data_IF_462163177383
#
_entry.id   IF_462163177383
#
_cell.length_a   1.000
_cell.length_b   1.000
_cell.length_c   1.000
_cell.angle_alpha   90.00
_cell.angle_beta   90.00
_cell.angle_gamma   90.00
#
_symmetry.space_group_name_H-M   'P 1'
#
loop_
_entity.id
_entity.type
_entity.pdbx_description
1 polymer ?
#
# COMPACT_ATOMS: atom_id res chain seq x y z
N UNK A 1 3.77 -8.10 -9.65
CA UNK A 1 4.84 -8.22 -10.47
C UNK A 1 3.86 -9.89 -11.19
N UNK A 2 4.37 -10.63 -10.21
CA UNK A 2 3.57 -12.19 -10.20
C UNK A 2 1.95 -12.82 -9.81
N UNK A 3 1.32 -11.33 -10.47
CA UNK A 3 0.02 -11.41 -10.41
C UNK A 3 -0.47 -11.66 -8.63
N UNK A 4 0.03 -12.23 -7.72
CA UNK A 4 -0.07 -12.46 -6.31
C UNK A 4 -0.01 -11.17 -5.38
N UNK A 5 -1.19 -10.34 -5.55
CA UNK A 5 -1.26 -9.30 -4.85
C UNK A 5 -1.63 -9.13 -3.32
N UNK A 6 -2.94 -10.29 -3.73
CA UNK A 6 -3.43 -10.75 -2.50
C UNK A 6 -3.22 -11.40 -1.42
N UNK A 7 -2.20 -12.45 -1.99
CA UNK A 7 -0.93 -13.22 -1.03
C UNK A 7 -0.45 -12.01 -0.76
N UNK A 8 0.14 -10.92 -0.96
CA UNK A 8 0.95 -9.57 -0.26
C UNK A 8 0.08 -9.17 0.42
N UNK A 9 -0.95 -8.68 0.00
CA UNK A 9 -1.64 -8.71 1.53
C UNK A 9 -2.65 -9.26 2.46
N UNK A 10 -2.40 -10.75 2.29
CA UNK A 10 -2.93 -11.47 2.92
C UNK A 10 -1.51 -11.45 4.77
N UNK A 11 -0.48 -11.41 3.62
CA UNK A 11 0.63 -11.67 4.88
C UNK A 11 0.90 -10.38 5.47
N UNK A 12 1.01 -9.21 5.03
CA UNK A 12 0.45 -7.73 5.59
C UNK A 12 -0.46 -7.69 6.64
N UNK A 13 -1.37 -8.49 6.35
CA UNK A 13 -2.31 -8.54 7.20
C UNK A 13 -2.69 -9.14 8.30
N UNK A 14 -2.19 -10.31 8.18
CA UNK A 14 -1.99 -11.25 9.43
C UNK A 14 -1.70 -10.89 10.75
N UNK A 15 -1.77 -11.43 11.67
CA UNK A 15 -1.40 -10.88 13.07
C UNK A 15 -0.99 -12.35 13.55
N UNK A 16 -0.62 -13.70 12.71
CA UNK A 16 -0.40 -14.64 13.35
C UNK A 16 0.96 -14.56 13.22
N UNK A 17 1.71 -15.13 14.29
CA UNK A 17 3.01 -15.55 13.90
C UNK A 17 3.64 -16.18 12.77
N UNK A 18 4.57 -16.20 12.29
CA UNK A 18 4.99 -14.45 12.36
C UNK A 18 4.64 -13.81 11.03
N UNK A 19 4.42 -12.88 11.45
CA UNK A 19 4.02 -11.55 10.91
C UNK A 19 4.02 -9.79 11.70
N UNK A 20 4.47 -9.19 10.41
CA UNK A 20 4.21 -7.36 11.60
C UNK A 20 3.27 -7.31 12.08
N UNK A 21 2.05 -7.68 12.09
CA UNK A 21 0.80 -7.85 12.64
C UNK A 21 1.17 -8.79 13.98
N UNK A 22 1.12 -10.12 14.07
CA UNK A 22 1.65 -10.55 15.48
C UNK A 22 2.94 -9.74 16.08
N UNK A 23 3.91 -8.97 15.32
CA UNK A 23 4.75 -8.13 16.39
C UNK A 23 4.22 -7.05 17.02
N UNK A 24 3.31 -6.32 16.42
CA UNK A 24 2.30 -5.29 17.07
C UNK A 24 1.12 -5.59 17.66
N UNK A 25 0.63 -6.40 17.59
CA UNK A 25 0.06 -7.09 18.57
C UNK A 25 -0.27 -8.06 19.41
N UNK A 26 1.54 -8.55 19.66
CA UNK A 26 1.92 -9.40 20.46
C UNK A 26 1.30 -9.24 22.50
N UNK A 27 1.31 -10.63 23.01
CA UNK A 27 0.37 -9.68 24.27
C UNK A 27 2.07 -9.37 25.46
N UNK A 28 3.05 -10.04 24.80
CA UNK A 28 4.10 -9.87 26.08
C UNK A 28 4.75 -8.40 26.24
N UNK A 29 4.80 -7.65 24.74
CA UNK A 29 5.26 -6.32 25.11
C UNK A 29 4.68 -5.56 24.49
N UNK A 30 4.64 -3.79 24.25
CA UNK A 30 3.73 -2.73 23.15
C UNK A 30 4.44 -2.46 22.64
N UNK A 31 5.20 -3.23 21.35
CA UNK A 31 5.93 -2.18 20.44
C UNK A 31 5.20 -1.12 19.83
N UNK A 32 6.54 0.01 19.71
CA UNK A 32 6.23 1.35 18.38
C UNK A 32 6.95 1.31 18.13
N UNK A 33 8.17 -0.02 17.21
CA UNK A 33 9.37 0.08 16.04
C UNK A 33 9.38 -1.61 15.87
N UNK A 34 9.66 -1.53 14.75
CA UNK A 34 10.26 -2.58 14.64
C UNK A 34 11.00 -3.52 15.07
N UNK A 35 11.28 -4.46 14.91
CA UNK A 35 12.33 -5.74 16.24
C UNK A 35 13.16 -5.96 14.94
N UNK A 36 14.21 -6.79 15.41
CA UNK A 36 15.05 -7.51 15.08
C UNK A 36 14.97 -8.87 14.62
N UNK A 37 13.76 -9.51 15.44
CA UNK A 37 13.54 -10.95 15.52
C UNK A 37 12.28 -10.82 15.18
N UNK A 38 11.41 -11.69 14.66
CA UNK A 38 10.01 -12.52 14.70
C UNK A 38 9.63 -12.42 16.08
N UNK A 39 10.62 -13.42 16.51
CA UNK A 39 10.04 -14.22 17.93
C UNK A 39 10.79 -13.37 18.97
N UNK A 40 11.01 -11.87 18.80
CA UNK A 40 11.88 -11.78 20.24
C UNK A 40 11.18 -11.66 21.41
N UNK A 41 10.60 -11.93 21.62
CA UNK A 41 9.37 -12.60 23.50
C UNK A 41 10.41 -13.54 23.35
N UNK A 42 10.67 -14.27 22.44
CA UNK A 42 11.54 -15.60 22.89
C UNK A 42 12.35 -15.89 22.30
N UNK A 43 13.30 -15.09 21.80
CA UNK A 43 14.57 -15.15 21.10
C UNK A 43 15.79 -15.12 22.26
N UNK A 44 17.17 -15.35 21.50
CA UNK A 44 18.00 -15.10 22.54
C UNK A 44 18.38 -13.46 22.76
N UNK A 45 18.63 -13.00 24.24
CA UNK A 45 18.78 -11.71 24.25
C UNK A 45 19.83 -11.12 23.72
N UNK A 46 21.03 -12.03 23.64
CA UNK A 46 22.15 -11.30 23.15
C UNK A 46 22.25 -10.72 21.50
N UNK A 47 21.23 -11.04 20.80
CA UNK A 47 20.85 -10.07 19.60
C UNK A 47 19.07 -10.41 19.16
N UNK A 48 18.88 -9.24 19.66
CA UNK A 48 17.31 -9.13 20.10
C UNK A 48 16.55 -7.86 19.91
N UNK A 49 17.33 -6.53 19.23
CA UNK A 49 16.91 -5.49 19.47
C UNK A 49 15.09 -5.42 18.93
N UNK A 50 14.75 -4.34 19.74
CA UNK A 50 13.61 -3.84 19.36
C UNK A 50 13.52 -2.45 18.79
N UNK A 51 14.53 -2.14 18.35
CA UNK A 51 14.45 -0.94 17.38
C UNK A 51 15.24 -1.32 16.05
N UNK A 52 14.87 -2.18 14.89
CA UNK A 52 15.92 -2.72 14.12
C UNK A 52 14.88 -2.92 12.51
N UNK A 53 15.38 -1.94 11.50
CA UNK A 53 14.77 -1.14 10.22
C UNK A 53 14.85 -2.53 9.30
N UNK A 54 15.81 -3.84 9.31
CA UNK A 54 15.81 -4.95 8.26
C UNK A 54 14.30 -4.99 8.01
N UNK A 55 13.42 -5.51 8.60
CA UNK A 55 11.92 -5.66 8.02
C UNK A 55 11.11 -4.43 7.72
N UNK A 56 11.88 -3.02 7.94
CA UNK A 56 11.27 -1.32 7.20
C UNK A 56 11.34 -1.72 6.05
N UNK A 57 11.28 -2.71 4.59
CA UNK A 57 11.36 -2.58 3.68
C UNK A 57 9.76 -2.72 2.67
N UNK A 58 8.75 -3.27 3.89
CA UNK A 58 7.62 -3.42 3.57
C UNK A 58 7.12 -1.65 3.67
N UNK A 59 7.71 -0.40 4.07
CA UNK A 59 7.37 0.59 4.01
C UNK A 59 7.54 1.18 2.34
N UNK A 60 8.62 0.48 1.75
CA UNK A 60 8.72 0.96 0.23
C UNK A 60 7.39 0.14 -0.39
N UNK A 61 7.35 -1.37 0.44
CA UNK A 61 6.17 -1.40 -0.82
C UNK A 61 4.57 -0.89 -0.78
N UNK A 62 4.44 -0.15 0.50
CA UNK A 62 3.29 0.60 0.32
C UNK A 62 3.30 1.71 -0.61
N UNK A 63 4.29 2.12 -0.52
CA UNK A 63 3.95 3.45 -1.84
C UNK A 63 4.57 2.66 -3.35
N UNK A 64 5.35 1.76 -3.61
CA UNK A 64 5.49 1.46 -4.73
C UNK A 64 4.32 0.51 -5.03
N UNK A 65 3.69 -0.40 -4.09
CA UNK A 65 2.56 -1.64 -5.00
C UNK A 65 1.35 -1.48 -4.46
N UNK A 66 1.24 -1.06 -3.14
CA UNK A 66 -0.22 -0.61 -2.75
C UNK A 66 -0.70 0.71 -3.05
N UNK A 67 0.05 1.73 -2.80
CA UNK A 67 -0.48 2.97 -3.40
C UNK A 67 -0.06 3.28 -4.88
N UNK A 68 1.13 2.27 -5.53
CA UNK A 68 1.19 2.01 -6.46
C UNK A 68 1.95 3.31 -7.40
N UNK A 69 2.93 4.03 -6.82
CA UNK A 69 3.79 5.17 -6.83
C UNK A 69 5.08 4.31 -7.42
N UNK A 70 5.61 4.16 -8.94
CA UNK A 70 6.35 3.91 -9.29
C UNK A 70 7.22 5.38 -9.88
N UNK A 71 8.67 5.17 -9.07
CA UNK A 71 9.19 6.92 -9.30
C UNK A 71 10.27 6.18 -11.05
N UNK A 72 10.09 6.46 -12.16
CA UNK A 72 11.23 5.96 -12.91
C UNK A 72 11.92 7.16 -13.24
N UNK A 73 13.10 7.53 -14.03
CA UNK A 73 14.19 8.35 -14.60
C UNK A 73 13.46 9.85 -14.68
N UNK A 74 11.73 9.47 -16.07
CA UNK A 74 11.23 10.86 -16.60
C UNK A 74 10.63 11.22 -16.04
N UNK A 75 9.47 9.64 -15.70
CA UNK A 75 8.37 9.32 -15.62
C UNK A 75 7.71 8.96 -14.17
N UNK A 76 6.79 9.66 -13.49
CA UNK A 76 5.95 8.83 -12.42
C UNK A 76 4.75 7.82 -12.87
N UNK A 77 5.24 6.63 -12.79
CA UNK A 77 4.12 5.60 -13.03
C UNK A 77 3.27 5.32 -11.93
N UNK A 78 1.98 5.72 -11.95
CA UNK A 78 0.77 5.75 -11.09
C UNK A 78 0.26 4.11 -11.76
N UNK A 79 0.64 3.22 -10.44
CA UNK A 79 -0.50 1.95 -11.08
C UNK A 79 -0.92 1.35 -9.32
N UNK A 80 -2.30 1.91 -8.91
CA UNK A 80 -3.18 1.56 -7.99
C UNK A 80 -3.43 0.42 -7.76
N UNK A 81 -2.98 -0.39 -6.76
CA UNK A 81 -3.46 -1.88 -6.49
C UNK A 81 -4.50 -2.20 -5.56
N UNK A 82 -5.94 -1.68 -5.72
CA UNK A 82 -7.03 -1.79 -5.12
C UNK A 82 -7.78 -3.29 -4.63
N UNK A 83 -7.50 -4.10 -5.15
CA UNK A 83 -8.03 -5.45 -5.55
C UNK A 83 -7.58 -6.75 -5.51
N UNK A 84 -7.86 -7.82 -4.74
CA UNK A 84 -7.70 -9.11 -5.22
C UNK A 84 -8.71 -9.58 -5.88
N UNK A 85 -8.12 -10.37 -7.16
CA UNK A 85 -9.37 -10.90 -7.78
C UNK A 85 -9.70 -12.16 -7.13
N UNK A 86 -9.60 -12.81 -5.87
CA UNK A 86 -9.65 -14.18 -4.86
C UNK A 86 -10.80 -13.71 -4.17
N UNK A 87 -10.34 -12.31 -3.39
CA UNK A 87 -11.26 -11.29 -1.94
C UNK A 87 -11.37 -10.44 -2.51
N UNK A 88 -13.19 -10.40 -2.15
CA UNK A 88 -13.54 -9.05 -2.25
C UNK A 88 -13.00 -8.13 -0.72
N UNK A 89 -12.80 -7.21 -0.91
CA UNK A 89 -12.47 -5.77 -0.37
C UNK A 89 -11.77 -5.95 0.88
N UNK A 90 -10.20 -5.72 0.21
CA UNK A 90 -9.18 -6.16 1.48
C UNK A 90 -8.90 -4.15 1.89
N UNK A 91 -9.13 -3.26 0.98
CA UNK A 91 -9.09 -2.15 1.60
C UNK A 91 -10.17 -0.96 0.82
N UNK A 92 -10.98 0.04 1.56
CA UNK A 92 -12.41 0.53 1.08
C UNK A 92 -11.17 1.84 0.54
N UNK A 93 -10.51 2.04 1.24
CA UNK A 93 -9.49 3.40 1.18
C UNK A 93 -7.78 3.48 2.22
N UNK A 94 -7.13 4.37 0.46
CA UNK A 94 -5.98 4.48 0.65
C UNK A 94 -5.90 6.05 0.77
N UNK A 95 -4.95 6.59 1.21
CA UNK A 95 -4.07 8.48 1.31
C UNK A 95 -2.56 8.10 1.65
N UNK A 96 -2.37 8.52 0.56
CA UNK A 96 -0.63 8.55 0.17
C UNK A 96 -0.22 8.94 -0.02
N UNK A 97 1.16 10.23 0.17
CA UNK A 97 2.06 11.03 -0.25
C UNK A 97 3.61 10.74 -0.36
N UNK A 98 3.88 10.62 -1.35
CA UNK A 98 5.51 10.98 -1.33
C UNK A 98 6.22 11.95 -1.77
N UNK A 99 7.04 12.25 -1.20
CA UNK A 99 7.99 13.45 -1.21
C UNK A 99 8.87 13.22 -2.42
N UNK A 100 8.86 13.55 -3.66
CA UNK A 100 9.84 13.31 -5.01
C UNK A 100 10.51 14.45 -5.24
N UNK A 101 11.66 14.74 -6.11
CA UNK A 101 12.70 15.59 -6.60
C UNK A 101 11.84 17.11 -7.13
N UNK A 102 11.00 16.20 -7.89
CA UNK A 102 9.82 17.23 -8.40
C UNK A 102 9.04 18.17 -7.31
N UNK A 103 8.50 17.44 -6.27
CA UNK A 103 7.56 17.63 -5.28
C UNK A 103 6.27 16.85 -4.73
N UNK A 104 5.79 17.06 -4.03
CA UNK A 104 4.72 15.98 -3.74
C UNK A 104 4.10 15.36 -4.48
N UNK A 105 3.85 13.99 -4.28
CA UNK A 105 2.84 13.28 -4.97
C UNK A 105 1.83 12.20 -3.97
N UNK A 106 0.31 12.88 -4.39
CA UNK A 106 -0.44 12.46 -3.68
C UNK A 106 -1.15 10.88 -4.96
N UNK A 107 -1.91 10.14 -4.29
CA UNK A 107 -2.50 8.90 -4.54
C UNK A 107 -3.33 9.02 -3.33
N UNK A 108 -4.81 8.95 -3.90
CA UNK A 108 -5.50 8.57 -2.55
C UNK A 108 -7.13 8.17 -3.39
N UNK A 109 -7.26 7.06 -3.31
CA UNK A 109 -8.57 5.94 -3.41
C UNK A 109 -9.55 5.50 -2.54
N UNK A 110 -10.86 5.93 -2.69
CA UNK A 110 -12.25 5.29 -1.90
C UNK A 110 -12.97 4.92 -2.97
N UNK A 111 -13.68 3.94 -2.32
CA UNK A 111 -14.70 3.21 -2.75
C UNK A 111 -16.09 4.02 -2.08
N UNK A 112 -17.11 3.95 -2.85
CA UNK A 112 -18.15 4.29 -2.11
C UNK A 112 -18.80 3.54 -1.20
N UNK A 113 -18.51 3.98 0.27
CA UNK A 113 -19.01 3.14 1.28
C UNK A 113 -20.53 3.27 1.26
N UNK A 114 -21.10 4.09 0.83
CA UNK A 114 -22.90 3.80 0.81
C UNK A 114 -23.53 3.32 -0.21
N UNK A 115 -22.56 2.77 -1.54
CA UNK A 115 -23.16 2.11 -2.32
C UNK A 115 -24.13 2.74 -3.18
N UNK A 116 -24.30 4.33 -3.31
CA UNK A 116 -25.16 4.89 -3.85
C UNK A 116 -24.77 4.87 -5.02
N UNK A 117 -23.73 4.49 -6.10
CA UNK A 117 -23.09 3.87 -6.98
C UNK A 117 -22.37 2.77 -6.96
N UNK A 118 -23.21 1.58 -7.51
CA UNK A 118 -22.34 0.12 -6.97
C UNK A 118 -21.40 0.19 -7.84
N UNK A 119 -20.42 -0.76 -7.41
CA UNK A 119 -18.66 -0.89 -7.77
C UNK A 119 -18.54 0.84 -8.52
N UNK A 120 -18.55 2.01 -7.59
CA UNK A 120 -18.11 3.06 -8.44
C UNK A 120 -16.24 3.40 -7.24
N UNK A 121 -15.37 3.90 -8.14
CA UNK A 121 -14.54 4.28 -7.18
C UNK A 121 -13.73 5.30 -7.78
N UNK A 122 -13.53 6.34 -7.02
CA UNK A 122 -12.89 7.81 -7.00
C UNK A 122 -11.23 7.76 -6.60
N UNK A 123 -10.50 8.22 -7.59
CA UNK A 123 -9.03 8.07 -7.75
C UNK A 123 -8.59 9.38 -7.69
N UNK A 124 -8.24 9.98 -6.87
CA UNK A 124 -7.17 11.27 -7.14
C UNK A 124 -5.78 11.39 -6.80
N UNK A 125 -5.63 11.71 -7.50
CA UNK A 125 -3.97 11.65 -7.68
C UNK A 125 -3.46 13.46 -8.19
N UNK A 126 -2.31 13.89 -7.24
CA UNK A 126 -1.82 15.35 -7.54
C UNK A 126 -0.12 15.09 -8.05
N UNK A 127 -0.18 15.53 -9.14
CA UNK A 127 1.33 15.49 -9.75
C UNK A 127 1.83 16.92 -9.51
N UNK A 128 2.89 17.09 -9.22
CA UNK A 128 3.30 18.29 -8.78
C UNK A 128 3.73 18.70 -10.31
N UNK A 129 4.34 20.39 -10.63
CA UNK A 129 4.03 20.82 -11.95
C UNK A 129 6.03 20.57 -12.53
N UNK A 130 5.93 20.31 -13.73
CA UNK A 130 7.43 20.11 -14.29
C UNK A 130 7.27 18.46 -14.04
N UNK A 131 6.61 17.74 -13.70
CA UNK A 131 6.37 16.03 -13.86
C UNK A 131 5.65 15.41 -14.56
N UNK A 132 5.75 14.66 -15.40
CA UNK A 132 4.95 13.94 -15.91
C UNK A 132 4.44 12.70 -15.77
N UNK A 133 3.40 12.11 -15.50
CA UNK A 133 2.86 10.67 -14.90
C UNK A 133 1.84 9.88 -15.88
N UNK A 134 2.00 8.80 -15.89
CA UNK A 134 1.41 7.84 -16.74
C UNK A 134 0.00 7.12 -15.73
N UNK A 135 -1.04 6.82 -15.55
CA UNK A 135 -1.71 6.59 -14.70
C UNK A 135 -2.42 5.20 -15.76
N UNK A 136 -1.85 3.94 -15.20
CA UNK A 136 -2.24 2.85 -15.48
C UNK A 136 -3.45 2.26 -14.51
N UNK A 137 -4.47 2.02 -15.38
CA UNK A 137 -6.05 1.48 -14.75
C UNK A 137 -5.73 -0.35 -14.81
N UNK A 138 -5.25 -1.09 -13.57
CA UNK A 138 -5.58 -2.50 -13.61
C UNK A 138 -7.47 -2.38 -13.25
N UNK A 139 -7.75 -3.55 -14.28
CA UNK A 139 -9.38 -3.42 -13.71
C UNK A 139 -9.85 -3.69 -12.40
N UNK A 140 -10.36 -3.18 -11.62
CA UNK A 140 -10.34 -3.46 -10.13
C UNK A 140 -11.74 -4.43 -10.12
N UNK A 141 -12.31 -4.69 -11.21
CA UNK A 141 -12.77 -5.77 -11.53
C UNK A 141 -12.87 -6.54 -12.55
N UNK A 142 -13.66 -7.89 -12.85
CA UNK A 142 -13.68 -8.10 -14.58
C UNK A 142 -14.61 -6.96 -15.00
N UNK A 143 -14.48 -6.67 -16.46
CA UNK A 143 -15.00 -5.42 -16.97
C UNK A 143 -15.22 -4.02 -16.43
N UNK A 144 -14.17 -4.02 -15.65
CA UNK A 144 -14.28 -2.24 -14.96
C UNK A 144 -13.50 -1.43 -16.23
N UNK A 145 -14.49 -0.41 -16.23
CA UNK A 145 -13.82 0.78 -17.15
C UNK A 145 -13.93 2.43 -16.66
N UNK A 146 -12.89 2.99 -16.77
CA UNK A 146 -12.64 4.43 -16.97
C UNK A 146 -14.40 5.13 -17.41
N UNK A 147 -15.32 5.51 -16.48
CA UNK A 147 -15.91 6.42 -16.95
C UNK A 147 -16.10 7.92 -17.09
N UNK A 148 -15.37 8.26 -16.74
CA UNK A 148 -15.17 10.37 -16.03
C UNK A 148 -13.86 10.06 -16.07
N UNK A 149 -12.80 10.87 -16.68
CA UNK A 149 -11.85 11.37 -16.57
C UNK A 149 -11.57 12.64 -16.49
N UNK A 150 -11.33 13.49 -15.24
CA UNK A 150 -11.41 14.87 -15.30
C UNK A 150 -9.39 15.56 -14.69
N UNK A 151 -9.19 16.61 -15.86
CA UNK A 151 -7.85 17.26 -15.49
C UNK A 151 -7.71 18.39 -15.35
N UNK A 152 -7.04 19.00 -13.87
CA UNK A 152 -7.86 20.50 -13.04
C UNK A 152 -6.36 20.70 -12.80
N UNK A 153 -6.31 21.79 -12.44
CA UNK A 153 -5.21 22.26 -11.45
C UNK A 153 -5.68 23.16 -10.09
#
# INVERSE_FOLDING_TARGET
DNGHHDLAMELITSINYPSYGFMFNTPYENPTTLWELWNAPFGDPSMDSRHHHMFASVGAWFYSHLAGIDLQSELIVIRPRMVSEEKEHLLSKIDSQLSTLYGLVDVSYTHDERDTFANFILLRITIPTNAEAKVVFEPLFPGAKCVTATEGN
#
